data_IF_831744295655
#
_entry.id   IF_831744295655
#
_cell.length_a   1.000
_cell.length_b   1.000
_cell.length_c   1.000
_cell.angle_alpha   90.00
_cell.angle_beta   90.00
_cell.angle_gamma   90.00
#
_symmetry.space_group_name_H-M   'P 1'
#
loop_
_entity.id
_entity.type
_entity.pdbx_description
1 polymer ?
#
# COMPACT_ATOMS: atom_id res chain seq x y z
N UNK A 1 22.10 48.91 33.86
CA UNK A 1 21.81 47.90 33.48
C UNK A 1 20.67 46.78 33.62
N UNK A 2 19.46 47.10 32.84
CA UNK A 2 18.29 46.81 33.52
C UNK A 2 16.75 47.25 32.28
N UNK A 3 17.47 47.22 30.97
CA UNK A 3 16.33 47.51 29.99
C UNK A 3 15.73 46.45 28.63
N UNK A 4 16.54 45.65 29.02
CA UNK A 4 17.22 44.52 27.46
C UNK A 4 16.09 43.26 27.97
N UNK A 5 15.47 42.67 29.12
CA UNK A 5 15.35 41.52 29.51
C UNK A 5 13.56 41.49 29.28
N UNK A 6 12.68 42.90 29.00
CA UNK A 6 11.42 42.97 28.72
C UNK A 6 10.73 42.62 27.58
N UNK A 7 11.77 42.48 26.72
CA UNK A 7 11.64 42.54 25.30
C UNK A 7 11.38 40.89 24.57
N UNK A 8 12.34 40.26 25.62
CA UNK A 8 12.45 38.96 24.97
C UNK A 8 11.28 37.82 25.23
N UNK A 9 10.72 38.40 26.66
CA UNK A 9 9.75 37.39 26.79
C UNK A 9 8.32 37.62 26.53
N UNK A 10 8.27 39.02 25.76
CA UNK A 10 7.02 38.77 24.85
C UNK A 10 7.19 37.97 23.67
N UNK A 11 8.31 38.00 22.95
CA UNK A 11 8.39 37.34 21.75
C UNK A 11 8.69 35.97 21.96
N UNK A 12 9.07 34.86 22.77
CA UNK A 12 8.90 33.99 23.56
C UNK A 12 7.07 33.93 24.17
N UNK A 13 6.40 34.36 24.33
CA UNK A 13 5.03 34.07 24.61
C UNK A 13 4.15 34.48 23.54
N UNK A 14 4.55 35.05 22.48
CA UNK A 14 4.03 34.82 21.25
C UNK A 14 4.17 34.00 20.51
N UNK A 15 5.34 33.32 20.78
CA UNK A 15 5.79 31.93 20.16
C UNK A 15 5.50 30.81 20.66
N UNK A 16 4.95 31.06 21.82
CA UNK A 16 4.24 30.14 22.39
C UNK A 16 2.97 29.77 22.23
N UNK A 17 2.06 30.76 21.91
CA UNK A 17 0.57 30.84 21.77
C UNK A 17 0.68 30.24 20.23
N UNK A 18 1.43 30.60 19.52
CA UNK A 18 1.58 29.85 18.07
C UNK A 18 1.47 28.32 18.19
N UNK A 19 2.52 28.31 18.76
CA UNK A 19 2.96 26.88 18.56
C UNK A 19 1.71 25.62 19.37
N UNK A 20 0.84 26.67 20.53
CA UNK A 20 0.07 26.24 21.01
C UNK A 20 -1.58 26.42 20.29
N UNK A 21 -1.53 26.82 19.03
CA UNK A 21 -3.06 27.13 18.14
C UNK A 21 -2.40 25.63 17.08
N UNK A 22 -1.18 26.02 16.61
CA UNK A 22 -0.72 24.92 15.81
C UNK A 22 -0.68 23.58 16.31
N UNK A 23 -1.01 23.21 17.40
CA UNK A 23 -0.79 21.97 17.53
C UNK A 23 -2.33 21.60 18.68
N UNK A 24 -3.17 22.51 18.44
CA UNK A 24 -4.56 22.55 18.56
C UNK A 24 -5.12 22.36 17.10
N UNK A 25 -4.72 22.60 16.34
CA UNK A 25 -5.01 21.99 14.55
C UNK A 25 -4.22 21.34 14.04
N UNK A 26 -3.23 20.44 14.66
CA UNK A 26 -2.69 19.30 14.31
C UNK A 26 -3.68 17.96 15.64
N UNK A 27 -4.80 17.97 16.08
CA UNK A 27 -5.17 17.34 16.58
C UNK A 27 -6.50 16.98 15.19
N UNK A 28 -5.89 16.01 14.07
CA UNK A 28 -6.84 15.45 13.15
C UNK A 28 -8.20 14.95 13.55
N UNK A 29 -9.35 15.71 13.62
CA UNK A 29 -10.26 15.21 14.05
C UNK A 29 -10.22 13.66 13.96
N UNK A 30 -10.78 13.20 14.95
CA UNK A 30 -10.93 11.86 15.23
C UNK A 30 -12.10 11.38 13.78
N UNK A 31 -11.82 11.18 12.79
CA UNK A 31 -12.95 10.29 11.57
C UNK A 31 -14.19 9.86 12.65
N UNK A 32 -15.59 10.26 12.58
CA UNK A 32 -16.41 9.63 13.06
C UNK A 32 -16.18 8.59 12.80
N UNK A 33 -16.73 7.75 14.19
CA UNK A 33 -16.05 5.73 13.98
C UNK A 33 -17.29 5.61 13.15
N UNK A 34 -16.69 5.12 11.58
CA UNK A 34 -17.59 4.82 10.60
C UNK A 34 -18.72 3.66 11.09
N UNK A 35 -20.15 3.89 11.07
CA UNK A 35 -20.49 2.97 11.16
C UNK A 35 -20.25 1.70 11.05
N UNK A 36 -20.32 0.97 12.04
CA UNK A 36 -19.24 -0.53 12.03
C UNK A 36 -20.81 -1.31 10.91
N UNK A 37 -20.01 -1.63 9.86
CA UNK A 37 -20.46 -2.59 9.30
C UNK A 37 -21.75 -4.27 10.27
N UNK A 38 -22.37 -4.47 10.64
CA UNK A 38 -22.67 -5.70 11.56
C UNK A 38 -22.38 -6.98 11.25
N UNK A 39 -21.13 -7.49 11.75
CA UNK A 39 -20.76 -9.20 11.68
C UNK A 39 -22.52 -9.82 11.35
N UNK A 40 -21.65 -10.92 10.82
CA UNK A 40 -22.92 -11.79 10.29
C UNK A 40 -22.93 -13.11 10.92
N UNK A 41 -23.86 -13.54 10.80
CA UNK A 41 -23.81 -15.06 12.31
C UNK A 41 -24.98 -15.44 11.38
N UNK A 42 -24.19 -16.87 10.95
CA UNK A 42 -25.15 -18.21 10.85
C UNK A 42 -24.45 -19.43 9.97
N UNK A 43 -24.78 -20.29 9.88
CA UNK A 43 -24.70 -21.16 9.66
C UNK A 43 -23.27 -21.17 8.74
N UNK A 44 -23.39 -20.37 7.68
CA UNK A 44 -23.23 -20.05 6.20
C UNK A 44 -21.41 -19.07 6.39
N UNK A 45 -22.07 -18.61 7.99
CA UNK A 45 -20.47 -17.59 8.11
C UNK A 45 -19.60 -18.46 9.42
N UNK A 46 -20.52 -19.50 10.31
CA UNK A 46 -19.79 -20.18 10.95
C UNK A 46 -19.03 -21.70 10.65
N UNK A 47 -18.14 -21.65 11.60
CA UNK A 47 -17.68 -22.97 11.11
C UNK A 47 -17.87 -24.31 11.00
N UNK A 48 -18.25 -25.03 10.59
CA UNK A 48 -19.25 -25.95 10.62
C UNK A 48 -18.47 -27.32 11.53
N UNK A 49 -17.54 -27.27 11.40
CA UNK A 49 -16.82 -28.15 12.37
C UNK A 49 -15.93 -27.48 13.07
N UNK A 50 -16.27 -27.41 14.36
CA UNK A 50 -15.39 -26.93 15.42
C UNK A 50 -14.92 -28.25 16.22
N UNK A 51 -13.33 -28.16 16.33
CA UNK A 51 -12.34 -29.22 16.74
C UNK A 51 -12.85 -29.29 18.21
N UNK A 52 -13.44 -30.61 18.84
CA UNK A 52 -13.82 -30.53 20.21
C UNK A 52 -12.29 -29.79 20.84
N UNK A 53 -12.22 -29.30 22.28
CA UNK A 53 -11.86 -28.31 22.84
C UNK A 53 -10.90 -30.29 23.91
N UNK A 54 -9.70 -29.73 23.23
CA UNK A 54 -8.61 -30.90 23.85
C UNK A 54 -7.80 -31.32 22.75
N UNK A 55 -8.76 -31.56 21.63
CA UNK A 55 -7.53 -32.18 20.40
C UNK A 55 -6.28 -31.34 19.42
N UNK A 56 -6.45 -30.28 20.02
CA UNK A 56 -5.20 -29.29 19.70
C UNK A 56 -4.16 -30.66 20.61
N UNK A 57 -3.64 -31.75 19.95
CA UNK A 57 -2.38 -32.69 20.47
C UNK A 57 -1.32 -32.02 19.95
N UNK A 58 -0.74 -30.94 19.99
CA UNK A 58 0.76 -31.22 19.32
C UNK A 58 1.55 -32.69 19.69
N UNK A 59 1.64 -33.17 18.52
CA UNK A 59 1.54 -34.75 18.59
C UNK A 59 3.06 -35.04 19.19
N UNK A 60 2.85 -34.76 20.55
CA UNK A 60 3.79 -35.46 21.47
C UNK A 60 3.25 -37.16 21.90
N UNK A 61 3.74 -38.04 20.89
CA UNK A 61 3.74 -39.80 20.76
C UNK A 61 2.43 -40.09 19.94
N UNK A 62 3.02 -41.05 19.19
CA UNK A 62 2.12 -41.92 18.46
C UNK A 62 1.21 -41.43 17.41
N UNK A 63 1.54 -40.91 16.35
CA UNK A 63 1.88 -41.51 14.81
C UNK A 63 2.42 -41.37 13.93
N UNK A 64 4.03 -41.29 14.11
CA UNK A 64 5.20 -41.31 13.46
C UNK A 64 4.99 -41.93 11.45
N UNK A 65 3.77 -42.82 11.51
CA UNK A 65 3.56 -43.32 10.18
C UNK A 65 2.45 -42.44 9.44
N UNK A 66 2.02 -42.43 9.94
CA UNK A 66 0.30 -41.47 9.17
C UNK A 66 0.23 -40.26 9.16
N UNK A 67 1.06 -39.32 9.80
CA UNK A 67 0.66 -38.05 10.22
C UNK A 67 2.25 -37.48 9.57
N UNK A 68 3.40 -38.34 9.00
CA UNK A 68 4.58 -37.75 8.53
C UNK A 68 3.91 -38.33 7.73
N UNK A 69 3.00 -38.66 6.67
CA UNK A 69 2.56 -38.75 5.54
C UNK A 69 2.01 -37.60 4.89
N UNK A 70 1.24 -36.83 5.47
CA UNK A 70 0.37 -35.97 5.80
C UNK A 70 0.79 -34.46 5.78
N UNK A 71 2.25 -34.86 7.15
CA UNK A 71 2.60 -33.18 6.80
C UNK A 71 3.45 -32.84 5.30
N UNK A 72 4.26 -34.52 5.56
CA UNK A 72 4.85 -34.12 4.20
C UNK A 72 4.22 -33.86 2.65
N UNK A 73 3.06 -33.62 2.90
CA UNK A 73 2.35 -33.46 1.52
C UNK A 73 1.93 -31.65 1.91
N UNK A 74 2.09 -31.00 2.58
CA UNK A 74 1.69 -29.60 2.77
C UNK A 74 3.19 -28.44 3.53
N UNK A 75 4.08 -29.40 4.11
CA UNK A 75 5.71 -28.66 4.31
C UNK A 75 6.09 -29.47 3.95
N UNK A 76 7.68 -28.42 2.61
CA UNK A 76 8.47 -28.97 2.66
C UNK A 76 9.95 -28.44 3.55
N UNK A 77 10.90 -29.37 3.87
CA UNK A 77 11.52 -28.94 5.02
C UNK A 77 12.37 -28.53 4.41
N UNK A 78 12.30 -27.22 4.57
CA UNK A 78 13.70 -26.11 3.83
C UNK A 78 15.17 -26.07 4.61
N UNK A 79 15.08 -26.22 5.73
CA UNK A 79 16.11 -26.14 7.42
C UNK A 79 16.43 -27.01 8.18
N UNK A 80 17.13 -27.52 8.59
CA UNK A 80 17.40 -28.28 9.60
C UNK A 80 18.32 -28.25 10.75
N UNK A 81 18.11 -27.18 11.95
CA UNK A 81 18.81 -26.62 12.38
C UNK A 81 19.92 -27.48 13.32
N UNK A 82 19.50 -29.11 13.73
CA UNK A 82 20.76 -30.22 14.45
C UNK A 82 21.01 -30.89 13.10
N UNK A 83 21.15 -31.08 12.33
CA UNK A 83 21.97 -31.00 11.29
C UNK A 83 22.49 -30.62 10.64
N UNK A 84 22.42 -29.18 10.39
CA UNK A 84 23.65 -27.92 10.49
C UNK A 84 24.56 -27.72 11.04
N UNK A 85 23.83 -27.73 12.41
CA UNK A 85 24.59 -27.83 13.57
C UNK A 85 25.66 -29.02 13.83
N UNK A 86 25.36 -30.10 13.62
CA UNK A 86 26.21 -31.40 13.60
C UNK A 86 27.36 -31.19 12.74
N UNK A 87 27.05 -30.81 11.39
CA UNK A 87 28.09 -30.49 10.29
C UNK A 87 28.91 -28.93 10.53
N UNK A 88 29.07 -28.50 11.78
CA UNK A 88 29.65 -27.36 12.04
C UNK A 88 29.59 -26.49 11.10
N UNK A 89 29.07 -25.95 10.26
CA UNK A 89 28.52 -25.04 9.38
C UNK A 89 27.26 -24.20 9.20
N UNK A 90 26.50 -24.38 10.21
CA UNK A 90 25.22 -23.67 10.47
C UNK A 90 25.26 -22.35 9.72
N UNK A 91 26.30 -21.51 10.03
CA UNK A 91 26.48 -19.99 9.51
C UNK A 91 27.13 -19.84 8.41
N UNK A 92 26.87 -20.95 7.75
CA UNK A 92 28.06 -20.89 6.09
C UNK A 92 27.44 -20.29 5.15
N UNK A 93 25.79 -20.35 5.02
CA UNK A 93 25.34 -19.57 3.98
C UNK A 93 25.06 -18.26 4.77
N UNK A 94 24.51 -18.26 5.59
CA UNK A 94 24.60 -16.82 6.03
C UNK A 94 25.81 -15.77 6.18
N UNK A 95 27.53 -16.30 6.84
CA UNK A 95 28.39 -15.51 6.38
C UNK A 95 29.02 -14.95 5.22
N UNK A 96 28.99 -16.41 3.82
CA UNK A 96 29.58 -16.32 2.69
C UNK A 96 28.42 -16.10 1.20
N UNK A 97 27.02 -16.50 1.89
CA UNK A 97 26.65 -16.01 0.62
C UNK A 97 25.88 -14.77 0.51
N UNK A 98 25.41 -13.98 -1.21
CA UNK A 98 24.99 -12.70 -1.36
C UNK A 98 24.12 -13.02 -0.34
N UNK A 99 22.88 -12.09 -0.27
CA UNK A 99 21.61 -11.36 0.40
C UNK A 99 20.97 -11.83 -0.73
N UNK A 100 20.53 -12.07 -1.84
CA UNK A 100 19.62 -12.80 -2.54
C UNK A 100 19.75 -13.46 -3.36
N UNK A 101 20.83 -14.83 -2.90
CA UNK A 101 21.09 -15.81 -2.86
C UNK A 101 21.00 -17.05 -1.48
N UNK A 102 20.81 -16.25 -0.62
CA UNK A 102 20.63 -16.71 0.93
C UNK A 102 19.39 -18.13 0.81
N UNK A 103 17.92 -17.51 0.50
CA UNK A 103 16.93 -18.50 0.60
C UNK A 103 17.67 -20.01 -0.58
N UNK A 104 17.99 -19.56 -1.54
CA UNK A 104 18.56 -20.50 -2.57
C UNK A 104 19.83 -21.72 -1.46
N UNK A 105 20.18 -21.06 -0.76
CA UNK A 105 21.86 -21.72 -0.59
C UNK A 105 20.92 -22.17 0.79
N UNK A 106 20.23 -21.72 1.46
CA UNK A 106 19.85 -22.76 2.72
C UNK A 106 18.93 -24.02 1.90
N UNK A 107 18.14 -23.65 1.21
CA UNK A 107 17.39 -24.95 0.53
C UNK A 107 18.61 -26.22 -0.08
N UNK A 108 19.56 -25.02 -1.08
CA UNK A 108 20.70 -26.29 -1.21
C UNK A 108 21.02 -26.78 -0.68
N UNK A 109 21.73 -26.00 0.58
CA UNK A 109 22.75 -26.78 1.42
C UNK A 109 21.83 -27.53 2.70
N UNK A 110 20.30 -27.68 2.56
CA UNK A 110 20.07 -28.79 3.10
C UNK A 110 19.75 -29.99 2.41
N UNK A 111 19.73 -29.81 1.10
CA UNK A 111 19.75 -30.61 -0.11
C UNK A 111 20.67 -31.65 -0.07
N UNK A 112 21.89 -31.18 -0.03
CA UNK A 112 23.14 -31.69 -0.30
C UNK A 112 23.33 -31.94 1.44
N UNK A 113 22.61 -32.20 2.44
CA UNK A 113 22.70 -32.61 3.66
C UNK A 113 24.10 -32.27 4.35
N UNK A 114 24.24 -30.81 3.93
CA UNK A 114 25.05 -29.80 5.16
C UNK A 114 26.44 -30.32 4.60
N UNK A 115 26.92 -30.46 3.28
CA UNK A 115 28.28 -30.67 2.43
C UNK A 115 27.80 -29.62 1.71
N UNK A 116 29.62 -29.50 1.73
CA UNK A 116 30.15 -28.29 0.97
C UNK A 116 30.96 -28.73 -0.62
N UNK A 117 31.19 -29.56 -1.04
CA UNK A 117 31.08 -30.23 -2.52
C UNK A 117 30.20 -30.04 -3.26
N UNK A 118 30.33 -29.31 -4.45
CA UNK A 118 28.80 -29.08 -5.48
C UNK A 118 28.21 -28.35 -4.94
N UNK A 119 28.07 -27.38 -3.71
CA UNK A 119 27.25 -26.19 -2.88
C UNK A 119 27.07 -25.21 -4.08
N UNK A 120 28.92 -24.48 -3.92
CA UNK A 120 28.85 -23.28 -4.83
C UNK A 120 28.56 -23.52 -6.19
N UNK A 121 28.58 -24.56 -6.77
CA UNK A 121 28.21 -25.02 -8.16
C UNK A 121 26.80 -24.83 -8.46
N UNK A 122 25.94 -25.51 -7.18
CA UNK A 122 24.37 -25.74 -7.53
C UNK A 122 24.14 -24.21 -7.48
N UNK A 123 24.52 -23.34 -6.31
CA UNK A 123 24.37 -21.73 -6.06
C UNK A 123 24.68 -21.04 -6.71
N UNK A 124 25.62 -21.33 -8.43
CA UNK A 124 25.90 -20.70 -9.14
C UNK A 124 24.85 -20.53 -10.60
N UNK A 125 24.27 -21.88 -10.38
CA UNK A 125 23.46 -21.66 -11.44
C UNK A 125 21.85 -21.66 -11.02
N UNK A 126 21.73 -21.17 -9.86
CA UNK A 126 20.46 -20.53 -9.45
C UNK A 126 20.44 -19.09 -10.33
N UNK A 127 19.77 -18.64 -10.80
CA UNK A 127 19.63 -17.35 -11.14
C UNK A 127 18.82 -16.17 -10.24
N UNK A 128 19.62 -14.79 -9.61
CA UNK A 128 19.24 -14.21 -8.68
C UNK A 128 17.95 -13.97 -8.60
N UNK A 129 17.18 -13.66 -7.85
CA UNK A 129 15.64 -13.16 -8.03
C UNK A 129 15.51 -11.84 -7.98
N UNK A 130 16.39 -10.61 -7.59
CA UNK A 130 16.21 -9.64 -7.23
C UNK A 130 16.82 -8.33 -8.41
N UNK A 131 17.11 -9.09 -9.54
CA UNK A 131 17.46 -8.27 -11.17
C UNK A 131 18.98 -8.11 -10.93
N UNK A 132 20.12 -8.46 -10.37
CA UNK A 132 21.35 -8.40 -10.28
C UNK A 132 22.31 -8.72 -11.20
N UNK A 133 21.11 -9.58 -11.96
CA UNK A 133 22.03 -10.34 -13.33
C UNK A 133 21.66 -9.26 -14.59
N UNK A 134 19.88 -8.45 -14.18
CA UNK A 134 20.03 -7.68 -15.43
C UNK A 134 21.19 -6.56 -16.35
N UNK A 135 21.15 -6.69 -17.85
CA UNK A 135 22.47 -5.91 -18.10
C UNK A 135 22.02 -4.20 -17.88
N UNK A 136 22.93 -3.23 -17.92
CA UNK A 136 22.48 -2.14 -17.87
C UNK A 136 21.48 -1.57 -19.28
N UNK A 137 21.37 -1.94 -19.98
CA UNK A 137 20.17 -2.00 -21.16
C UNK A 137 18.74 -2.42 -20.19
N UNK A 138 18.55 -3.85 -19.99
CA UNK A 138 17.65 -4.23 -19.11
C UNK A 138 17.31 -3.45 -17.91
N UNK A 139 17.83 -2.79 -17.23
CA UNK A 139 17.71 -1.84 -16.01
C UNK A 139 17.14 -0.60 -16.66
N UNK A 140 17.52 0.19 -18.07
CA UNK A 140 17.24 1.06 -18.48
C UNK A 140 15.29 0.69 -18.93
N UNK A 141 15.80 0.03 -20.06
CA UNK A 141 14.60 -0.55 -20.18
C UNK A 141 13.14 -0.71 -19.28
N UNK A 142 13.43 -1.55 -18.21
CA UNK A 142 12.80 -1.27 -17.07
C UNK A 142 12.31 0.17 -16.11
N UNK A 143 13.42 0.96 -16.20
CA UNK A 143 13.16 2.30 -15.85
C UNK A 143 12.09 3.19 -16.98
N UNK A 144 12.45 2.87 -17.87
CA UNK A 144 11.59 3.31 -19.03
C UNK A 144 10.20 3.29 -19.01
N UNK A 145 9.87 1.65 -18.77
CA UNK A 145 8.72 1.50 -18.66
C UNK A 145 7.96 1.65 -17.44
N UNK A 146 8.53 1.28 -16.31
CA UNK A 146 7.80 2.13 -15.18
C UNK A 146 7.56 3.48 -15.32
N UNK A 147 8.18 4.01 -15.56
CA UNK A 147 7.54 5.75 -16.04
C UNK A 147 6.67 6.06 -16.86
N UNK A 148 6.66 4.88 -18.27
CA UNK A 148 5.45 5.20 -19.16
C UNK A 148 4.18 4.54 -18.31
N UNK A 149 4.35 3.13 -17.79
CA UNK A 149 3.19 2.70 -17.19
C UNK A 149 2.69 3.17 -15.64
N UNK A 150 2.94 3.89 -15.27
CA UNK A 150 2.56 4.60 -13.95
C UNK A 150 2.72 3.66 -13.01
N UNK A 151 3.48 2.70 -13.06
CA UNK A 151 3.48 1.47 -11.49
C UNK A 151 3.01 0.49 -12.05
N UNK A 152 2.62 0.13 -13.36
CA UNK A 152 1.95 -0.70 -13.38
C UNK A 152 2.78 -1.95 -14.01
N UNK A 153 3.05 -2.74 -12.93
CA UNK A 153 4.37 -3.79 -13.25
C UNK A 153 3.86 -5.01 -14.08
N UNK A 154 2.44 -5.17 -14.36
CA UNK A 154 1.84 -6.21 -15.27
C UNK A 154 2.58 -5.72 -16.51
N UNK A 155 2.30 -4.36 -16.93
CA UNK A 155 2.43 -3.74 -18.30
C UNK A 155 3.69 -3.74 -18.40
N UNK A 156 4.57 -3.35 -17.78
CA UNK A 156 5.89 -3.00 -17.51
C UNK A 156 6.59 -4.57 -17.25
N UNK A 157 6.35 -5.49 -17.25
CA UNK A 157 6.74 -6.81 -17.01
C UNK A 157 6.31 -7.79 -18.37
N UNK A 158 5.40 -6.97 -19.19
CA UNK A 158 4.94 -7.42 -20.82
C UNK A 158 6.24 -6.82 -21.59
N UNK A 159 6.57 -5.25 -21.49
CA UNK A 159 7.37 -4.54 -22.24
C UNK A 159 8.86 -5.03 -21.71
N UNK A 160 8.91 -5.31 -20.82
CA UNK A 160 10.57 -5.88 -20.49
C UNK A 160 10.92 -7.08 -21.21
N UNK A 161 9.89 -8.33 -21.27
CA UNK A 161 10.04 -9.48 -21.34
C UNK A 161 10.49 -10.13 -20.31
N UNK A 162 10.19 -10.07 -19.16
CA UNK A 162 10.69 -10.30 -18.01
C UNK A 162 9.70 -11.03 -16.95
N UNK A 163 9.33 -12.21 -16.12
CA UNK A 163 8.61 -12.24 -15.02
C UNK A 163 8.22 -11.06 -14.48
N UNK A 164 7.05 -11.24 -13.92
CA UNK A 164 6.56 -10.35 -13.06
C UNK A 164 7.30 -10.08 -11.13
N UNK A 165 7.68 -11.35 -11.22
CA UNK A 165 8.08 -11.68 -9.92
C UNK A 165 9.77 -10.94 -9.76
N UNK A 166 10.11 -11.24 -10.88
CA UNK A 166 11.62 -10.56 -11.45
C UNK A 166 11.52 -9.10 -11.33
N UNK A 167 10.52 -8.56 -12.14
CA UNK A 167 10.15 -7.11 -11.81
C UNK A 167 10.20 -6.34 -10.90
N UNK A 168 9.62 -6.90 -9.76
CA UNK A 168 8.50 -6.84 -8.68
C UNK A 168 9.97 -7.04 -7.53
N UNK A 169 10.57 -7.95 -7.87
CA UNK A 169 11.86 -7.75 -7.09
C UNK A 169 12.90 -6.17 -7.26
N UNK A 170 13.19 -6.48 -8.76
CA UNK A 170 13.94 -5.33 -9.15
C UNK A 170 13.87 -3.85 -8.78
N UNK A 171 12.45 -3.78 -8.64
CA UNK A 171 11.80 -2.61 -8.08
C UNK A 171 11.64 -2.22 -6.66
N UNK A 172 11.38 -3.49 -5.74
CA UNK A 172 11.59 -3.37 -4.55
C UNK A 172 13.21 -3.02 -3.61
N UNK A 173 13.69 -4.29 -4.55
CA UNK A 173 15.10 -4.35 -3.89
C UNK A 173 16.38 -3.34 -4.46
N UNK A 174 15.76 -2.63 -5.63
CA UNK A 174 16.45 -1.16 -6.19
C UNK A 174 16.22 -0.35 -6.61
N UNK A 175 14.91 0.00 -7.61
CA UNK A 175 14.77 0.80 -7.97
C UNK A 175 13.70 1.96 -6.87
N UNK A 176 13.03 1.69 -5.98
CA UNK A 176 12.83 2.36 -5.27
C UNK A 176 13.38 3.03 -4.14
N UNK A 177 14.87 2.34 -3.41
CA UNK A 177 15.85 3.10 -3.13
C UNK A 177 16.55 4.21 -3.78
N UNK A 178 16.22 4.54 -5.04
CA UNK A 178 17.13 5.48 -6.20
C UNK A 178 16.18 6.38 -5.86
N UNK A 179 16.23 7.92 -6.23
CA UNK A 179 15.97 9.23 -6.34
C UNK A 179 14.82 9.16 -7.69
N UNK A 180 14.88 8.62 -8.54
CA UNK A 180 14.22 8.67 -10.05
C UNK A 180 12.41 7.93 -9.45
N UNK A 181 12.82 7.03 -8.35
CA UNK A 181 11.59 6.73 -7.41
C UNK A 181 10.62 7.46 -6.85
N UNK A 182 11.46 8.66 -5.88
CA UNK A 182 10.85 9.82 -5.19
C UNK A 182 10.55 10.42 -6.36
N UNK A 183 11.02 10.48 -7.74
CA UNK A 183 10.16 11.73 -8.55
C UNK A 183 9.08 11.12 -9.38
N UNK A 184 9.24 9.71 -9.81
CA UNK A 184 8.16 8.76 -10.40
C UNK A 184 6.93 9.11 -9.21
N UNK A 185 7.16 8.44 -7.87
CA UNK A 185 6.08 8.91 -6.55
C UNK A 185 5.00 10.48 -6.77
N UNK A 186 6.05 11.27 -6.90
CA UNK A 186 5.74 12.78 -6.97
C UNK A 186 4.78 13.02 -8.18
N UNK A 187 5.45 12.61 -9.21
CA UNK A 187 4.63 12.97 -10.35
C UNK A 187 3.32 11.86 -10.55
N UNK A 188 3.00 10.83 -10.23
CA UNK A 188 2.17 9.84 -10.10
C UNK A 188 1.50 10.48 -8.96
N UNK A 189 1.46 11.00 -8.22
CA UNK A 189 0.13 11.37 -7.20
C UNK A 189 0.06 12.97 -7.65
N UNK A 190 0.51 13.52 -8.51
CA UNK A 190 0.21 15.13 -8.95
C UNK A 190 -0.74 15.02 -10.07
N UNK A 191 -0.39 13.53 -10.45
CA UNK A 191 -1.34 13.03 -11.50
C UNK A 191 -2.60 13.14 -11.12
N UNK A 192 -2.77 12.05 -9.73
CA UNK A 192 -3.97 11.92 -9.03
C UNK A 192 -4.62 13.01 -8.56
N UNK A 193 -3.78 13.79 -8.48
CA UNK A 193 -4.22 14.85 -7.67
C UNK A 193 -4.96 15.43 -8.81
N UNK A 194 -4.38 15.99 -10.30
CA UNK A 194 -4.96 16.68 -11.35
C UNK A 194 -6.53 16.04 -11.66
N UNK A 195 -6.45 14.59 -12.19
CA UNK A 195 -7.66 13.70 -12.41
C UNK A 195 -8.27 13.92 -11.54
N UNK A 196 -7.78 13.94 -10.17
CA UNK A 196 -9.27 14.56 -9.23
C UNK A 196 -9.30 15.78 -9.39
N UNK A 197 -11.09 16.04 -10.05
CA UNK A 197 -11.25 16.97 -10.78
C UNK A 197 -11.51 18.38 -9.48
N UNK A 198 -10.65 18.52 -8.78
CA UNK A 198 -10.59 19.42 -7.91
C UNK A 198 -11.54 19.76 -6.70
N UNK A 199 -12.72 18.63 -6.85
CA UNK A 199 -14.62 18.40 -6.23
C UNK A 199 -13.70 18.00 -4.23
N UNK A 200 -14.53 18.31 -3.72
CA UNK A 200 -14.39 17.54 -2.23
C UNK A 200 -15.23 16.15 -2.30
N UNK A 201 -14.41 15.58 -1.78
CA UNK A 201 -14.79 13.73 -1.61
C UNK A 201 -15.82 13.69 -0.52
N UNK A 202 -16.54 15.06 0.14
CA UNK A 202 -17.03 14.61 1.21
C UNK A 202 -18.23 15.89 0.59
N UNK A 203 -19.63 15.21 1.33
CA UNK A 203 -20.31 16.10 1.83
C UNK A 203 -20.31 17.47 2.24
N UNK A 204 -20.66 18.56 1.74
CA UNK A 204 -20.32 19.88 2.68
C UNK A 204 -21.59 20.71 3.55
N UNK A 205 -22.33 19.44 3.61
CA UNK A 205 -23.28 19.90 4.53
C UNK A 205 -23.28 18.98 6.05
N UNK A 206 -23.04 17.34 5.58
CA UNK A 206 -22.48 16.24 6.28
C UNK A 206 -21.33 15.68 6.57
N UNK A 207 -20.24 16.27 6.09
CA UNK A 207 -19.00 15.74 5.98
C UNK A 207 -18.85 14.07 5.61
N UNK A 208 -19.85 13.69 5.05
CA UNK A 208 -19.84 12.11 4.69
C UNK A 208 -19.22 11.67 3.14
N UNK A 209 -18.69 10.61 2.76
CA UNK A 209 -18.89 10.39 1.11
C UNK A 209 -20.05 9.72 1.13
N UNK A 210 -19.59 9.08 -0.48
CA UNK A 210 -20.71 8.56 -1.03
C UNK A 210 -20.81 8.93 -2.27
N UNK A 211 -22.02 9.09 -2.61
CA UNK A 211 -22.76 9.17 -4.09
C UNK A 211 -23.25 11.29 -3.99
N UNK A 212 -22.38 12.01 -4.05
CA UNK A 212 -21.95 13.12 -4.18
C UNK A 212 -22.50 14.05 -5.86
N UNK A 213 -22.87 14.64 -5.72
CA UNK A 213 -23.45 15.80 -6.48
C UNK A 213 -22.18 17.22 -6.76
N UNK A 214 -21.75 17.47 -7.43
CA UNK A 214 -20.74 18.40 -7.63
C UNK A 214 -21.16 19.53 -7.63
N UNK A 215 -21.03 20.93 -7.52
CA UNK A 215 -21.74 22.24 -7.79
C UNK A 215 -20.77 22.60 -8.96
N UNK A 216 -21.43 23.12 -10.40
CA UNK A 216 -20.61 23.66 -11.13
C UNK A 216 -20.21 24.82 -10.99
N UNK A 217 -20.43 25.39 -10.07
CA UNK A 217 -19.79 27.39 -9.57
C UNK A 217 -18.47 26.94 -8.32
N UNK A 218 -18.48 25.69 -7.55
CA UNK A 218 -17.48 25.86 -6.67
C UNK A 218 -16.75 24.34 -6.76
N UNK A 219 -15.86 24.01 -5.83
CA UNK A 219 -15.09 22.77 -5.37
C UNK A 219 -16.12 21.73 -4.77
N UNK A 220 -17.06 22.26 -4.05
CA UNK A 220 -18.14 21.68 -2.91
C UNK A 220 -18.99 20.55 -3.69
N UNK A 221 -19.08 19.03 -3.37
CA UNK A 221 -20.10 18.36 -3.21
C UNK A 221 -21.39 17.55 -2.20
N UNK A 222 -22.35 17.71 -2.61
CA UNK A 222 -24.02 17.34 -1.91
C UNK A 222 -24.40 16.15 -2.32
N UNK A 223 -24.38 15.36 -1.16
CA UNK A 223 -25.83 14.51 -1.56
C UNK A 223 -27.08 14.71 -2.08
N UNK A 224 -27.85 14.09 -3.22
CA UNK A 224 -29.04 14.81 -2.92
C UNK A 224 -29.78 14.76 -2.23
N UNK A 225 -29.98 14.05 -1.00
CA UNK A 225 -30.76 14.16 -0.03
C UNK A 225 -30.29 15.63 1.55
N UNK A 226 -29.25 15.41 1.40
CA UNK A 226 -28.85 16.56 1.96
C UNK A 226 -29.04 18.18 1.46
N UNK A 227 -29.52 18.05 0.24
CA UNK A 227 -29.96 19.55 -0.30
C UNK A 227 -31.43 20.47 0.12
N UNK A 228 -31.39 21.40 0.32
CA UNK A 228 -32.95 22.16 0.31
C UNK A 228 -33.54 22.86 -0.50
N UNK A 229 -34.56 22.27 -1.08
CA UNK A 229 -35.38 21.43 -1.22
C UNK A 229 -34.13 20.04 -1.54
N UNK A 230 -35.16 18.70 -1.03
CA UNK A 230 -33.84 17.27 -1.67
C UNK A 230 -34.23 16.80 -3.03
N UNK A 231 -33.09 16.70 -3.67
CA UNK A 231 -33.22 16.74 -5.14
C UNK A 231 -33.76 14.88 -5.16
N UNK A 232 -34.43 14.40 -6.21
CA UNK A 232 -34.50 13.06 -6.13
C UNK A 232 -33.78 12.60 -7.19
N UNK A 233 -33.09 13.15 -8.30
CA UNK A 233 -32.36 13.13 -9.81
C UNK A 233 -31.04 14.15 -9.94
N UNK A 234 -30.41 13.60 -10.09
CA UNK A 234 -29.86 14.52 -10.69
C UNK A 234 -29.85 15.46 -12.19
N UNK A 235 -29.92 17.11 -11.65
CA UNK A 235 -30.53 17.62 -12.40
C UNK A 235 -30.06 17.39 -14.41
N UNK A 236 -30.42 17.65 -14.95
CA UNK A 236 -30.33 17.40 -16.86
C UNK A 236 -29.21 18.90 -17.18
N UNK A 237 -29.63 19.96 -16.28
CA UNK A 237 -29.00 21.28 -16.46
C UNK A 237 -28.00 21.33 -15.41
N UNK A 238 -27.07 22.90 -15.86
CA UNK A 238 -26.30 23.01 -14.97
C UNK A 238 -26.77 23.65 -13.81
N UNK A 239 -26.01 22.64 -12.48
CA UNK A 239 -26.48 23.18 -11.30
C UNK A 239 -25.39 23.82 -9.97
N UNK A 240 -26.00 24.75 -9.26
CA UNK A 240 -25.35 25.41 -8.31
C UNK A 240 -25.98 25.18 -6.63
N UNK A 241 -24.69 25.47 -6.05
CA UNK A 241 -25.09 24.84 -4.75
C UNK A 241 -25.80 26.48 -4.16
N UNK A 242 -26.71 26.66 -3.07
CA UNK A 242 -26.94 28.06 -2.40
C UNK A 242 -26.14 29.15 -2.29
N UNK A 243 -24.78 28.80 -2.21
CA UNK A 243 -24.18 29.61 -1.37
C UNK A 243 -23.09 30.32 -3.11
N UNK A 244 -23.12 29.28 -3.68
CA UNK A 244 -23.14 29.99 -5.29
C UNK A 244 -24.17 31.01 -6.04
N UNK A 245 -25.61 30.02 -5.84
CA UNK A 245 -26.40 30.88 -6.26
C UNK A 245 -26.89 32.59 -5.34
N UNK A 246 -26.43 32.40 -3.89
CA UNK A 246 -26.60 33.38 -3.42
C UNK A 246 -25.51 34.72 -3.61
N UNK A 247 -24.15 34.04 -3.75
CA UNK A 247 -23.23 34.91 -3.79
C UNK A 247 -22.70 35.49 -5.51
N UNK A 248 -23.63 34.67 -6.09
CA UNK A 248 -23.06 35.32 -7.75
C UNK A 248 -21.81 34.63 -8.38
N UNK A 249 -21.37 34.01 -7.61
CA UNK A 249 -19.90 33.19 -8.09
C UNK A 249 -20.04 32.73 -9.02
N UNK A 250 -20.05 32.97 -10.39
CA UNK A 250 -19.66 32.10 -11.26
C UNK A 250 -18.85 31.84 -11.45
N UNK A 251 -17.45 31.76 -10.64
CA UNK A 251 -16.20 31.78 -11.23
C UNK A 251 -15.76 30.44 -11.47
N UNK A 252 -16.02 29.14 -11.99
CA UNK A 252 -15.16 28.50 -12.40
C UNK A 252 -15.57 27.74 -13.91
N UNK A 253 -15.61 28.40 -14.56
CA UNK A 253 -16.83 28.25 -16.34
C UNK A 253 -15.62 27.66 -16.92
N UNK A 254 -14.96 26.71 -17.07
CA UNK A 254 -13.83 25.86 -17.73
C UNK A 254 -14.75 25.05 -18.77
N UNK A 255 -14.70 24.70 -19.89
CA UNK A 255 -15.31 24.29 -21.26
C UNK A 255 -15.46 22.79 -20.71
N UNK A 256 -14.41 22.39 -20.74
CA UNK A 256 -13.69 21.42 -20.35
C UNK A 256 -14.34 20.27 -19.14
N UNK A 257 -14.93 20.77 -17.93
CA UNK A 257 -15.90 20.17 -17.02
C UNK A 257 -17.16 19.75 -17.19
N UNK A 258 -17.87 19.79 -18.36
CA UNK A 258 -19.16 19.75 -18.55
C UNK A 258 -19.29 18.21 -18.98
N UNK A 259 -18.18 17.83 -18.84
CA UNK A 259 -18.31 15.97 -19.29
C UNK A 259 -17.86 15.00 -18.07
N UNK A 260 -18.12 15.45 -16.81
CA UNK A 260 -17.93 14.60 -16.35
C UNK A 260 -19.30 14.50 -15.19
N UNK A 261 -20.49 15.05 -15.54
CA UNK A 261 -21.54 15.00 -14.63
C UNK A 261 -21.99 13.74 -13.87
N UNK A 262 -21.12 12.66 -13.36
CA UNK A 262 -21.43 11.56 -13.01
C UNK A 262 -21.70 11.67 -11.26
N UNK A 263 -22.42 11.16 -10.69
CA UNK A 263 -22.27 10.92 -9.35
C UNK A 263 -21.35 9.65 -9.21
N UNK A 264 -20.64 10.38 -8.29
CA UNK A 264 -19.10 9.47 -7.52
C UNK A 264 -19.27 8.71 -6.73
N UNK A 265 -20.35 7.76 -7.15
CA UNK A 265 -20.83 6.38 -6.05
C UNK A 265 -19.50 5.20 -6.34
N UNK A 266 -18.59 4.65 -5.39
CA UNK A 266 -17.84 3.40 -5.96
C UNK A 266 -18.94 1.89 -5.84
N UNK A 267 -18.87 1.42 -6.63
CA UNK A 267 -19.35 -0.19 -5.90
C UNK A 267 -17.85 -0.85 -5.78
#
# INVERSE_FOLDING_TARGET
MRMDEVSKNGEKAEIFTEMQAMMKSAQKGRKPNAERKPTRIGSEYQATNIPPAGIFSGNETDTLKENSLKSDLYYEQVWDPKRAAASGKADLVHMTVLHNRKEAGMVHFHRCDYTIPGFYTDLAEVPPLDGTDWSKEEKNLFNESIWSYRKDIGKVAKHTGKSINNCLAYYYGSFKQTADYARLKSVCSIEEKQTKDGYADYCAVCDDGGELLCCDGCKNAYHLGCLDPPLLEIPADDWYCVECVMNKNFNCSDPKRKKQRRSRGGT
#
